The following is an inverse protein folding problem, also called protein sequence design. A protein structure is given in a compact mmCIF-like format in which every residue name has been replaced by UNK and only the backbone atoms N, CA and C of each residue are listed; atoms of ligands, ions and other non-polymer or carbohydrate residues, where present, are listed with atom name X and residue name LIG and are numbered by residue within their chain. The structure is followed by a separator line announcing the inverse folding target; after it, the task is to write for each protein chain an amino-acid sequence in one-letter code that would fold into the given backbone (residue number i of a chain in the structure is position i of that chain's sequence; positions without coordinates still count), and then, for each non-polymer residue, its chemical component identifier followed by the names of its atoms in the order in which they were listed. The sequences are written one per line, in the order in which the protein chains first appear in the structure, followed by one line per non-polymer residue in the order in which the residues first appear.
data_IF_026874037406
#
_entry.id   IF_026874037406
#
_cell.length_a   1.000
_cell.length_b   1.000
_cell.length_c   1.000
_cell.angle_alpha   90.00
_cell.angle_beta   90.00
_cell.angle_gamma   90.00
#
_symmetry.space_group_name_H-M   'P 1'
#
loop_
_entity.id
_entity.type
_entity.pdbx_description
1 polymer ?
#
# COMPACT_ATOMS: atom_id res chain seq x y z
N UNK A 1 46.73 -28.31 44.17
CA UNK A 1 46.37 -26.85 43.18
C UNK A 1 45.11 -27.36 42.55
N UNK A 2 44.16 -26.86 42.27
CA UNK A 2 42.58 -26.86 41.68
C UNK A 2 42.06 -27.87 42.15
N UNK A 3 40.60 -27.58 42.64
CA UNK A 3 39.76 -28.26 42.99
C UNK A 3 38.36 -28.29 42.17
N UNK A 4 37.59 -29.10 41.55
CA UNK A 4 35.90 -28.90 41.68
C UNK A 4 34.64 -27.81 41.94
N UNK A 5 34.34 -27.20 40.87
CA UNK A 5 32.99 -27.23 40.85
C UNK A 5 32.41 -27.18 39.51
N UNK A 6 31.21 -27.98 39.59
CA UNK A 6 30.14 -28.25 38.76
C UNK A 6 28.69 -27.52 38.89
N UNK A 7 28.27 -26.79 38.07
CA UNK A 7 26.64 -26.76 38.00
C UNK A 7 25.90 -26.55 36.98
N UNK A 8 24.65 -26.54 37.05
CA UNK A 8 24.09 -27.20 36.31
C UNK A 8 22.49 -26.66 35.35
N UNK A 9 21.38 -27.42 35.03
CA UNK A 9 20.09 -27.19 34.89
C UNK A 9 19.97 -26.38 33.19
N UNK A 10 19.26 -27.92 32.42
CA UNK A 10 18.18 -28.96 32.07
C UNK A 10 17.23 -28.24 31.35
N UNK A 11 16.91 -28.77 30.23
CA UNK A 11 16.19 -29.42 29.16
C UNK A 11 14.49 -29.55 29.61
N UNK A 12 14.22 -28.04 29.74
CA UNK A 12 12.57 -28.28 30.00
C UNK A 12 11.41 -28.21 29.27
N UNK A 13 10.85 -29.43 28.78
CA UNK A 13 9.65 -29.70 28.33
C UNK A 13 9.15 -29.08 28.77
N UNK A 14 8.11 -28.31 28.62
CA UNK A 14 6.85 -27.88 29.08
C UNK A 14 6.02 -28.54 28.66
N UNK A 15 4.99 -29.72 29.31
CA UNK A 15 3.79 -30.22 29.29
C UNK A 15 2.43 -29.01 29.69
N UNK A 16 1.62 -28.98 28.54
CA UNK A 16 0.62 -27.97 28.74
C UNK A 16 -0.54 -29.07 29.17
N UNK A 17 -0.08 -29.11 30.84
CA UNK A 17 -1.71 -29.63 31.56
C UNK A 17 -2.79 -29.04 31.17
N UNK A 18 -4.04 -29.24 30.18
CA UNK A 18 -5.14 -29.01 30.00
C UNK A 18 -5.74 -29.32 31.31
N UNK A 19 -6.64 -27.91 32.20
CA UNK A 19 -7.35 -28.02 33.30
C UNK A 19 -8.54 -27.51 32.74
N UNK A 20 -9.29 -28.07 32.39
CA UNK A 20 -10.99 -27.83 31.75
C UNK A 20 -11.74 -26.91 32.94
N UNK A 21 -11.57 -25.64 33.53
CA UNK A 21 -12.90 -25.47 34.38
C UNK A 21 -13.91 -24.84 33.62
N UNK A 22 -14.70 -25.68 33.23
CA UNK A 22 -16.19 -25.25 32.44
C UNK A 22 -16.91 -24.25 33.80
N UNK A 23 -16.72 -22.46 33.33
CA UNK A 23 -17.90 -21.76 33.92
C UNK A 23 -18.87 -21.47 33.00
N UNK A 24 -19.78 -21.74 32.91
CA UNK A 24 -21.20 -21.88 32.08
C UNK A 24 -21.61 -20.48 32.50
N UNK A 25 -21.53 -19.33 31.66
CA UNK A 25 -22.14 -18.08 31.90
C UNK A 25 -23.49 -18.11 30.81
N UNK A 26 -24.15 -18.52 31.38
CA UNK A 26 -25.76 -18.16 30.71
C UNK A 26 -25.71 -16.43 30.49
N UNK A 27 -26.25 -16.19 29.43
CA UNK A 27 -26.71 -14.66 29.29
C UNK A 27 -27.83 -14.42 28.61
N UNK A 28 -28.82 -14.05 29.82
CA UNK A 28 -30.43 -14.04 28.84
C UNK A 28 -30.51 -12.76 27.92
N UNK A 29 -31.57 -13.08 27.07
CA UNK A 29 -31.99 -12.69 25.81
C UNK A 29 -32.76 -11.58 26.25
N UNK A 30 -32.33 -10.20 26.64
CA UNK A 30 -33.81 -9.16 25.94
C UNK A 30 -33.36 -7.92 25.01
N UNK A 31 -34.19 -7.16 24.84
CA UNK A 31 -34.51 -6.15 23.34
C UNK A 31 -33.46 -4.89 23.39
N UNK A 32 -33.52 -4.73 22.17
CA UNK A 32 -33.00 -3.43 21.83
C UNK A 32 -33.24 -1.83 22.61
N UNK A 33 -32.58 -1.50 22.85
CA UNK A 33 -32.47 0.20 22.51
C UNK A 33 -31.67 0.59 21.80
N UNK A 34 -32.05 1.64 20.83
CA UNK A 34 -31.14 2.19 19.62
C UNK A 34 -30.17 3.41 20.23
N UNK A 35 -28.98 3.43 19.89
CA UNK A 35 -28.22 4.70 20.11
C UNK A 35 -26.81 4.81 18.72
N UNK A 36 -27.54 5.69 17.96
CA UNK A 36 -26.85 5.62 16.94
C UNK A 36 -25.64 6.30 16.56
N UNK A 37 -24.70 5.60 15.61
CA UNK A 37 -23.34 6.01 15.70
C UNK A 37 -23.03 5.35 14.55
N UNK A 38 -23.23 5.16 12.85
CA UNK A 38 -23.21 4.79 12.03
C UNK A 38 -22.03 5.46 11.35
N UNK A 39 -20.79 5.00 11.53
CA UNK A 39 -19.34 5.48 10.92
C UNK A 39 -19.71 4.56 9.68
N UNK A 40 -20.74 4.89 8.87
CA UNK A 40 -20.89 4.01 7.31
C UNK A 40 -19.76 4.07 6.62
N UNK A 41 -18.67 3.02 6.53
CA UNK A 41 -17.61 3.15 5.25
C UNK A 41 -18.68 2.10 4.23
N UNK A 42 -18.23 2.33 3.09
CA UNK A 42 -18.65 2.03 1.31
C UNK A 42 -17.72 0.13 1.81
N UNK A 43 -18.28 -0.83 1.91
CA UNK A 43 -18.42 -1.82 1.71
C UNK A 43 -17.88 -2.24 0.28
N UNK A 44 -16.90 -1.58 -0.59
CA UNK A 44 -16.51 -1.64 -1.44
C UNK A 44 -15.89 -3.10 -1.90
N UNK A 45 -16.17 -4.14 -2.31
CA UNK A 45 -15.79 -5.31 -2.44
C UNK A 45 -15.55 -6.12 -4.34
N UNK A 46 -14.38 -6.50 -4.77
CA UNK A 46 -13.88 -6.71 -6.11
C UNK A 46 -14.69 -7.74 -5.99
N UNK A 47 -15.29 -7.44 -8.11
CA UNK A 47 -15.56 -8.70 -8.49
C UNK A 47 -14.78 -10.08 -8.59
N UNK A 48 -15.49 -10.99 -8.81
CA UNK A 48 -14.13 -12.46 -8.21
C UNK A 48 -13.76 -12.58 -9.28
N UNK A 49 -13.95 -12.12 -10.99
CA UNK A 49 -13.20 -12.92 -12.00
C UNK A 49 -12.14 -11.31 -12.78
N UNK A 50 -12.42 -10.17 -12.24
CA UNK A 50 -11.11 -9.30 -12.42
C UNK A 50 -9.77 -9.74 -12.61
N UNK A 51 -9.55 -9.72 -14.16
CA UNK A 51 -7.92 -10.03 -14.39
C UNK A 51 -7.16 -8.92 -14.61
N UNK A 52 -5.87 -9.18 -14.19
CA UNK A 52 -4.35 -8.15 -13.65
C UNK A 52 -4.10 -8.05 -15.13
N UNK A 53 -3.48 -7.19 -15.23
CA UNK A 53 -2.96 -7.35 -17.28
C UNK A 53 -1.38 -7.78 -17.04
N UNK A 54 -0.73 -6.80 -15.76
CA UNK A 54 0.56 -6.41 -15.97
C UNK A 54 1.95 -7.49 -16.08
N UNK A 55 1.52 -8.50 -15.02
CA UNK A 55 2.44 -9.52 -15.05
C UNK A 55 1.92 -10.16 -16.94
N UNK A 56 0.90 -10.50 -17.17
CA UNK A 56 0.11 -11.43 -18.38
C UNK A 56 1.01 -10.54 -19.42
N UNK A 57 1.06 -9.36 -19.66
CA UNK A 57 1.54 -8.38 -20.58
C UNK A 57 3.20 -8.51 -20.54
N UNK A 58 4.01 -8.04 -19.47
CA UNK A 58 4.96 -8.43 -19.14
C UNK A 58 5.85 -9.28 -19.89
N UNK A 59 5.58 -10.56 -19.50
CA UNK A 59 5.41 -11.95 -19.85
C UNK A 59 4.97 -12.24 -21.64
N UNK A 60 4.43 -11.60 -21.75
CA UNK A 60 4.26 -11.83 -23.54
C UNK A 60 5.23 -10.72 -24.54
N UNK A 61 6.07 -9.79 -23.47
CA UNK A 61 6.75 -8.89 -23.90
C UNK A 61 8.40 -9.41 -23.69
N UNK A 62 8.61 -10.22 -23.62
CA UNK A 62 9.60 -11.29 -23.06
C UNK A 62 10.10 -10.89 -21.53
N UNK A 63 9.31 -9.76 -21.14
CA UNK A 63 10.08 -10.17 -19.86
C UNK A 63 10.05 -11.48 -18.44
N UNK A 64 10.54 -11.59 -17.94
CA UNK A 64 10.72 -12.58 -17.04
C UNK A 64 9.60 -12.04 -15.95
N UNK A 65 8.81 -12.55 -15.42
CA UNK A 65 7.95 -12.26 -14.19
C UNK A 65 7.71 -13.48 -13.40
N UNK A 66 8.48 -14.21 -13.31
CA UNK A 66 8.68 -15.14 -12.49
C UNK A 66 8.84 -14.88 -10.89
N UNK A 67 9.52 -14.39 -10.79
CA UNK A 67 9.57 -13.43 -9.10
C UNK A 67 8.55 -12.34 -8.72
N UNK A 68 8.37 -11.14 -9.81
CA UNK A 68 7.43 -11.03 -9.69
C UNK A 68 6.45 -11.40 -9.01
N UNK A 69 5.53 -12.50 -10.14
CA UNK A 69 4.14 -13.20 -9.49
C UNK A 69 4.56 -14.06 -8.24
N UNK A 70 5.40 -14.93 -7.82
CA UNK A 70 6.21 -15.27 -6.90
C UNK A 70 5.59 -14.15 -5.30
N UNK A 71 6.49 -13.29 -5.61
CA UNK A 71 6.21 -11.73 -4.67
C UNK A 71 4.53 -11.78 -4.53
N UNK A 72 4.23 -11.43 -5.54
CA UNK A 72 2.73 -11.33 -5.17
C UNK A 72 2.11 -12.37 -4.72
N UNK A 73 1.77 -13.27 -4.85
CA UNK A 73 1.53 -14.76 -4.37
C UNK A 73 2.00 -14.75 -2.79
N UNK A 74 3.16 -14.32 -2.31
CA UNK A 74 4.07 -13.98 -0.91
C UNK A 74 2.74 -13.16 -0.28
N UNK A 75 2.49 -11.97 -1.01
CA UNK A 75 1.91 -10.81 -0.57
C UNK A 75 0.17 -11.58 -0.11
N UNK A 76 -0.26 -11.98 -1.46
CA UNK A 76 -1.78 -12.52 -1.21
C UNK A 76 -1.54 -13.65 -0.35
N UNK A 77 -1.02 -14.65 0.33
CA UNK A 77 -0.93 -15.35 1.15
C UNK A 77 -0.81 -14.60 2.58
N UNK A 78 -0.40 -12.99 2.59
CA UNK A 78 -0.52 -12.73 3.93
C UNK A 78 -1.83 -11.86 4.14
N UNK A 79 -1.98 -11.44 2.80
CA UNK A 79 -3.86 -10.61 2.67
C UNK A 79 -4.93 -12.07 3.13
N UNK A 80 -4.65 -13.00 2.44
CA UNK A 80 -6.14 -13.81 2.96
C UNK A 80 -5.99 -14.58 4.35
N UNK A 81 -4.64 -13.96 5.33
CA UNK A 81 -5.02 -14.08 6.41
C UNK A 81 -5.88 -12.87 7.34
N UNK A 82 -6.11 -12.13 6.94
CA UNK A 82 -6.82 -10.92 6.94
C UNK A 82 -7.94 -11.26 7.19
N UNK A 83 -8.68 -11.90 8.51
CA UNK A 83 -10.31 -11.76 8.77
C UNK A 83 -10.64 -10.72 8.37
N UNK A 84 -12.05 -10.44 8.35
CA UNK A 84 -13.34 -9.36 8.34
C UNK A 84 -12.84 -8.62 9.98
N UNK A 85 -12.97 -9.19 11.13
CA UNK A 85 -12.65 -9.06 11.91
C UNK A 85 -11.51 -8.34 12.60
N UNK A 86 -10.33 -8.38 11.66
CA UNK A 86 -8.92 -8.00 11.48
C UNK A 86 -8.89 -6.90 10.94
N UNK A 87 -9.64 -6.74 9.85
CA UNK A 87 -10.02 -5.52 9.13
C UNK A 87 -10.42 -4.71 9.71
N UNK A 88 -11.47 -4.88 10.92
CA UNK A 88 -12.17 -4.05 11.60
C UNK A 88 -11.55 -3.51 13.04
N UNK A 89 -10.89 -4.32 13.71
CA UNK A 89 -10.37 -3.86 14.87
C UNK A 89 -8.95 -3.55 15.10
N UNK A 90 -8.45 -2.06 16.08
CA UNK A 90 -7.66 -1.80 16.05
C UNK A 90 -6.46 -2.18 16.31
N UNK A 91 -5.30 -2.98 16.41
CA UNK A 91 -3.81 -3.35 16.78
C UNK A 91 -4.15 -3.94 17.45
N UNK A 92 -4.57 -5.34 17.72
CA UNK A 92 -4.16 -6.28 17.99
C UNK A 92 -3.26 -6.96 17.31
N UNK A 93 -1.89 -6.53 17.64
CA UNK A 93 -0.85 -6.65 17.43
C UNK A 93 -1.08 -8.35 16.65
N UNK A 94 -1.42 -8.51 15.50
CA UNK A 94 -2.14 -9.94 15.15
C UNK A 94 -0.78 -10.68 14.77
N UNK A 95 -0.57 -11.68 15.47
CA UNK A 95 0.09 -12.57 15.58
C UNK A 95 -0.47 -13.64 13.36
N UNK A 96 -0.97 -13.39 13.51
CA UNK A 96 -1.09 -14.16 12.27
C UNK A 96 -1.05 -13.37 10.55
N UNK A 97 -0.56 -11.58 10.60
CA UNK A 97 -0.23 -11.44 9.55
C UNK A 97 0.55 -10.74 9.59
N UNK A 98 1.74 -10.79 8.86
CA UNK A 98 3.11 -10.32 8.85
C UNK A 98 3.34 -8.95 7.81
N UNK A 99 3.04 -7.94 8.47
CA UNK A 99 3.01 -6.74 7.32
C UNK A 99 4.61 -6.65 7.38
N UNK A 100 5.42 -6.52 8.03
CA UNK A 100 6.69 -6.51 8.14
C UNK A 100 7.01 -7.30 6.61
N UNK A 101 6.91 -8.74 6.67
CA UNK A 101 6.47 -9.76 5.63
C UNK A 101 5.73 -9.17 4.23
N UNK A 102 4.47 -8.19 4.50
CA UNK A 102 3.84 -7.84 2.79
C UNK A 102 4.34 -6.63 2.73
N UNK A 103 4.92 -6.23 3.05
CA UNK A 103 5.72 -4.87 2.55
C UNK A 103 7.05 -5.34 2.10
N UNK A 104 8.16 -6.59 2.38
CA UNK A 104 8.96 -7.34 1.66
C UNK A 104 8.59 -7.91 0.31
N UNK A 105 7.39 -8.13 -0.15
CA UNK A 105 6.96 -9.18 -0.38
C UNK A 105 6.31 -8.19 -1.88
N UNK A 106 5.58 -6.67 -1.27
CA UNK A 106 5.49 -5.69 -2.16
C UNK A 106 6.66 -5.13 -2.76
N UNK A 107 8.21 -4.76 -1.92
CA UNK A 107 9.32 -4.35 -2.64
C UNK A 107 9.55 -5.39 -3.41
N UNK A 108 10.12 -6.46 -2.93
CA UNK A 108 10.04 -7.67 -4.26
C UNK A 108 9.54 -7.81 -5.41
N UNK A 109 8.26 -7.71 -5.60
CA UNK A 109 7.40 -7.59 -6.92
C UNK A 109 8.08 -6.31 -7.71
N UNK A 110 8.03 -5.27 -6.91
CA UNK A 110 8.28 -4.12 -7.63
C UNK A 110 10.17 -3.95 -8.31
N UNK A 111 10.64 -4.20 -7.47
CA UNK A 111 11.83 -4.74 -7.87
C UNK A 111 12.53 -5.66 -9.10
N UNK A 112 11.82 -6.61 -9.07
CA UNK A 112 11.37 -7.79 -10.30
C UNK A 112 10.35 -7.08 -11.25
N UNK A 113 9.74 -6.30 -11.23
CA UNK A 113 9.23 -5.67 -12.23
C UNK A 113 10.38 -5.04 -13.06
N UNK A 114 11.54 -4.17 -12.62
CA UNK A 114 12.51 -2.75 -12.83
C UNK A 114 13.78 -3.36 -12.71
N UNK A 115 14.38 -4.89 -12.41
CA UNK A 115 15.98 -5.00 -11.89
C UNK A 115 15.71 -6.23 -13.25
N UNK A 116 16.27 -6.00 -13.37
CA UNK A 116 17.08 -7.51 -14.33
C UNK A 116 17.99 -7.97 -13.69
N UNK A 117 17.78 -8.09 -12.70
CA UNK A 117 18.80 -8.67 -11.56
C UNK A 117 18.30 -10.69 -11.94
N UNK A 118 18.79 -11.27 -12.08
CA UNK A 118 18.31 -13.24 -12.19
C UNK A 118 18.24 -13.54 -10.76
N UNK A 119 18.44 -12.67 -9.09
CA UNK A 119 18.55 -13.19 -7.75
C UNK A 119 17.12 -11.78 -7.46
N UNK A 120 16.15 -12.52 -7.00
CA UNK A 120 14.80 -12.52 -6.25
C UNK A 120 15.60 -11.61 -4.83
N UNK A 121 14.73 -10.11 -4.65
CA UNK A 121 14.75 -9.36 -3.10
C UNK A 121 14.80 -10.47 -1.93
N UNK A 122 16.14 -10.55 -0.80
CA UNK A 122 15.88 -11.94 -0.39
C UNK A 122 15.39 -11.16 0.97
N UNK A 123 13.32 -11.72 0.73
CA UNK A 123 12.84 -11.60 2.21
C UNK A 123 13.33 -11.56 3.22
N UNK A 124 13.76 -13.01 3.18
CA UNK A 124 14.49 -13.72 4.89
C UNK A 124 14.77 -12.68 5.85
N UNK A 125 15.98 -12.69 4.26
CA UNK A 125 17.54 -11.59 5.32
C UNK A 125 16.62 -10.12 5.70
N UNK A 126 15.66 -9.85 5.29
CA UNK A 126 15.40 -8.41 5.38
C UNK A 126 14.42 -8.61 6.89
N UNK A 127 13.43 -9.80 6.97
CA UNK A 127 12.58 -10.23 8.14
C UNK A 127 13.46 -9.79 8.90
N UNK A 128 15.07 -11.10 9.17
CA UNK A 128 16.06 -10.78 10.13
C UNK A 128 16.48 -10.28 10.69
N UNK A 129 16.83 -8.87 9.92
CA UNK A 129 17.18 -7.23 10.13
C UNK A 129 16.40 -6.77 11.03
N UNK A 130 14.43 -7.13 11.01
CA UNK A 130 13.68 -6.26 10.83
C UNK A 130 13.31 -7.18 12.92
N UNK A 131 14.16 -7.96 13.05
CA UNK A 131 13.80 -9.17 14.46
C UNK A 131 14.65 -8.20 15.15
N UNK A 132 16.00 -7.92 14.67
CA UNK A 132 17.54 -7.72 14.96
C UNK A 132 17.22 -6.49 15.43
N UNK A 133 16.31 -5.52 15.01
CA UNK A 133 16.32 -4.32 15.61
C UNK A 133 14.84 -4.52 16.95
N UNK A 134 14.21 -5.11 16.75
CA UNK A 134 13.66 -5.85 18.33
C UNK A 134 14.56 -6.50 19.22
N UNK A 135 14.86 -7.22 18.82
CA UNK A 135 16.31 -7.52 19.28
C UNK A 135 17.14 -6.68 20.34
N UNK A 136 17.84 -5.33 19.64
CA UNK A 136 18.93 -5.04 20.09
C UNK A 136 17.84 -3.76 20.78
N UNK A 137 16.83 -3.36 20.23
CA UNK A 137 16.14 -2.75 21.48
C UNK A 137 15.91 -3.33 23.12
N UNK A 138 15.35 -4.70 23.19
CA UNK A 138 15.37 -5.48 24.27
C UNK A 138 16.99 -5.37 24.67
N UNK A 139 18.10 -5.40 24.21
CA UNK A 139 19.07 -5.26 24.92
C UNK A 139 19.64 -4.25 25.43
N UNK A 140 18.99 -2.93 25.11
CA UNK A 140 19.80 -1.48 25.64
C UNK A 140 18.81 -1.11 26.58
N UNK A 141 17.24 -1.62 26.04
CA UNK A 141 16.45 -0.79 26.79
C UNK A 141 15.63 -1.58 27.94
N UNK A 142 16.41 -3.18 28.39
CA UNK A 142 15.65 -3.82 29.12
C UNK A 142 14.92 -3.13 30.32
N UNK A 143 15.41 -2.08 31.12
CA UNK A 143 15.01 -1.58 32.33
C UNK A 143 13.55 -1.12 32.03
N UNK A 144 13.66 -0.52 30.89
CA UNK A 144 12.17 0.29 30.06
C UNK A 144 10.85 -1.03 30.65
N UNK A 145 11.05 -2.40 30.60
CA UNK A 145 9.94 -2.99 30.43
C UNK A 145 9.32 -3.19 31.70
N UNK A 146 9.75 -2.48 32.76
CA UNK A 146 9.41 -2.48 34.36
C UNK A 146 9.10 -0.84 34.35
N UNK A 147 9.28 -0.33 33.48
CA UNK A 147 8.98 1.02 33.79
C UNK A 147 7.35 1.82 33.38
N UNK A 148 7.03 2.93 33.62
CA UNK A 148 5.45 3.51 33.34
C UNK A 148 5.40 3.24 31.75
N UNK A 149 4.53 3.11 31.07
CA UNK A 149 4.34 3.00 29.71
C UNK A 149 4.75 4.33 28.73
N UNK A 150 4.39 5.14 29.61
CA UNK A 150 5.07 6.63 29.03
C UNK A 150 6.54 6.32 28.71
N UNK A 151 7.51 5.60 29.72
CA UNK A 151 8.91 5.81 29.92
C UNK A 151 9.33 4.80 29.06
N UNK A 152 8.66 3.69 28.44
CA UNK A 152 8.58 2.67 27.72
C UNK A 152 8.84 3.27 26.41
N UNK A 153 7.47 4.33 25.82
CA UNK A 153 7.61 4.71 24.33
C UNK A 153 8.71 6.09 24.51
N UNK A 154 8.62 6.62 25.19
CA UNK A 154 10.15 7.48 24.94
C UNK A 154 11.52 6.39 24.65
N UNK A 155 11.72 5.56 25.94
CA UNK A 155 12.77 4.47 25.52
C UNK A 155 12.71 4.37 24.03
N UNK A 156 11.36 3.76 22.92
CA UNK A 156 11.69 2.94 22.31
C UNK A 156 11.39 4.32 20.79
N UNK A 157 11.51 5.51 21.46
CA UNK A 157 11.56 6.70 20.13
C UNK A 157 12.98 7.05 20.31
N UNK A 158 13.64 7.43 21.49
CA UNK A 158 15.03 7.38 21.46
C UNK A 158 15.70 6.49 21.09
N UNK A 159 15.42 4.81 21.25
CA UNK A 159 16.13 3.96 20.20
C UNK A 159 15.85 3.79 18.58
N UNK A 160 14.88 4.33 18.23
CA UNK A 160 14.52 4.52 16.74
C UNK A 160 15.38 5.60 16.27
N UNK A 161 14.79 6.72 16.35
CA UNK A 161 15.13 8.28 15.99
C UNK A 161 16.76 8.51 16.30
N UNK A 162 17.08 8.01 17.56
CA UNK A 162 18.32 8.45 18.09
C UNK A 162 19.51 7.54 17.91
N UNK A 163 19.25 6.18 18.51
CA UNK A 163 20.17 5.48 18.45
C UNK A 163 20.11 4.68 17.39
N UNK A 164 19.13 4.48 16.44
CA UNK A 164 19.51 3.64 14.98
C UNK A 164 19.37 4.82 13.73
N UNK A 165 19.27 6.02 14.22
CA UNK A 165 19.08 7.30 13.31
C UNK A 165 17.94 7.08 12.36
N UNK A 166 17.02 6.25 12.96
CA UNK A 166 15.88 6.27 11.60
C UNK A 166 15.67 8.29 11.36
N UNK A 167 14.92 7.95 10.44
CA UNK A 167 14.69 10.03 9.89
C UNK A 167 13.57 9.93 8.92
N UNK A 168 12.37 10.95 8.65
CA UNK A 168 11.41 10.97 7.92
C UNK A 168 12.03 11.52 6.85
N UNK A 169 11.69 11.35 5.34
CA UNK A 169 11.94 11.78 4.66
C UNK A 169 11.17 13.53 4.56
N UNK A 170 11.76 14.61 3.73
CA UNK A 170 11.40 15.62 4.05
C UNK A 170 10.48 16.00 2.65
N UNK A 171 8.66 16.24 2.88
CA UNK A 171 8.10 16.20 1.71
C UNK A 171 7.89 17.39 0.90
N UNK A 172 8.67 17.68 1.00
CA UNK A 172 9.17 19.30 -0.13
C UNK A 172 10.03 18.59 -1.18
N UNK A 173 10.61 17.65 -1.50
CA UNK A 173 11.01 16.87 -2.84
C UNK A 173 10.22 15.70 -3.13
N UNK A 174 9.58 15.32 -4.14
CA UNK A 174 9.04 13.72 -4.84
C UNK A 174 9.95 12.80 -3.80
N UNK A 175 8.38 12.50 -3.56
CA UNK A 175 9.13 10.94 -2.03
C UNK A 175 9.87 10.39 -2.68
N UNK A 176 11.28 10.78 -1.69
CA UNK A 176 12.64 9.72 -2.35
C UNK A 176 12.21 8.32 -2.25
N UNK A 177 12.02 8.01 -3.55
CA UNK A 177 11.85 6.72 -3.87
C UNK A 177 12.17 5.25 -2.62
N UNK A 178 13.08 5.45 -2.25
CA UNK A 178 13.49 4.81 -1.42
C UNK A 178 13.23 4.77 -0.07
N UNK A 179 12.34 5.69 0.09
CA UNK A 179 11.95 6.22 1.51
C UNK A 179 10.74 5.40 1.48
N UNK A 180 10.17 4.87 0.85
CA UNK A 180 9.31 3.83 0.57
C UNK A 180 8.73 2.32 0.69
N UNK A 181 10.20 2.22 0.71
CA UNK A 181 10.57 0.79 0.27
C UNK A 181 11.15 0.04 1.74
N UNK A 182 10.38 -0.67 2.68
CA UNK A 182 10.90 -1.19 3.53
C UNK A 182 12.36 -1.77 3.92
N UNK A 183 12.96 -2.63 2.74
CA UNK A 183 14.48 -2.78 2.64
C UNK A 183 15.17 -1.66 2.41
N UNK A 184 15.01 -0.63 1.42
CA UNK A 184 15.73 0.59 1.86
C UNK A 184 15.83 1.43 2.75
N UNK A 185 14.52 1.74 3.51
CA UNK A 185 14.53 2.31 5.01
C UNK A 185 15.28 1.47 5.73
N UNK A 186 15.23 -0.16 6.13
CA UNK A 186 16.02 -0.57 6.87
C UNK A 186 17.03 -0.91 6.47
N UNK A 187 17.86 -0.19 5.38
CA UNK A 187 19.52 0.20 5.56
C UNK A 187 19.54 1.81 5.67
N UNK A 188 18.85 2.12 4.78
CA UNK A 188 19.37 3.81 4.93
C UNK A 188 19.03 4.65 6.07
N UNK A 189 18.32 4.29 6.95
CA UNK A 189 17.60 4.61 8.04
C UNK A 189 17.05 6.16 7.20
N UNK A 190 16.65 6.16 6.18
CA UNK A 190 15.37 7.12 6.01
C UNK A 190 14.38 6.68 4.90
N UNK A 191 12.67 6.83 5.53
CA UNK A 191 11.61 6.33 5.44
C UNK A 191 10.47 7.16 5.34
N UNK A 192 9.24 6.93 4.68
CA UNK A 192 8.28 7.37 4.56
C UNK A 192 7.60 7.48 5.80
N UNK A 193 6.47 8.13 6.35
CA UNK A 193 5.84 8.00 7.37
C UNK A 193 5.28 6.89 7.50
N UNK A 194 4.52 6.27 6.74
CA UNK A 194 4.33 4.57 6.77
C UNK A 194 4.93 3.79 6.76
N UNK A 195 6.03 3.99 6.54
CA UNK A 195 7.73 3.21 6.79
C UNK A 195 7.83 3.15 7.94
N UNK A 196 8.04 4.39 8.45
CA UNK A 196 8.37 4.63 9.64
C UNK A 196 7.18 3.53 10.75
N UNK A 197 6.00 3.96 10.61
CA UNK A 197 4.91 3.81 11.77
C UNK A 197 4.97 1.89 11.41
N UNK A 198 5.30 1.39 10.49
CA UNK A 198 5.34 -0.23 10.08
C UNK A 198 6.79 -0.53 11.18
N UNK A 199 8.02 -0.13 10.59
CA UNK A 199 9.26 -0.29 11.33
C UNK A 199 8.66 -0.63 12.86
N UNK A 200 7.70 0.88 13.36
CA UNK A 200 8.02 0.96 14.80
C UNK A 200 6.64 -0.28 15.14
N UNK A 201 5.49 -0.27 14.64
CA UNK A 201 4.23 -1.18 15.08
C UNK A 201 5.00 -2.84 14.82
N UNK A 202 6.24 -3.10 13.67
CA UNK A 202 6.78 -4.64 14.16
C UNK A 202 7.61 -4.64 15.25
N UNK A 203 8.14 -3.62 15.91
CA UNK A 203 8.82 -3.80 17.08
C UNK A 203 7.99 -3.84 18.14
N UNK A 204 6.80 -3.31 18.07
CA UNK A 204 6.05 -3.63 19.32
C UNK A 204 5.13 -4.97 19.03
N UNK A 205 5.05 -5.21 17.84
CA UNK A 205 4.64 -6.64 17.47
C UNK A 205 5.21 -7.73 18.37
N UNK A 206 6.81 -7.68 17.89
CA UNK A 206 7.90 -8.75 18.32
C UNK A 206 7.90 -8.54 20.10
N UNK A 207 7.71 -7.33 20.83
CA UNK A 207 7.89 -7.02 21.92
C UNK A 207 5.98 -7.53 22.69
N UNK A 208 5.45 -7.78 22.17
CA UNK A 208 4.24 -8.50 22.68
C UNK A 208 4.10 -9.65 22.35
N UNK A 209 4.53 -10.30 21.46
CA UNK A 209 4.48 -11.78 21.34
C UNK A 209 6.09 -12.65 22.16
N UNK A 210 6.52 -11.86 22.90
CA UNK A 210 7.55 -12.31 23.64
C UNK A 210 7.26 -11.81 25.13
N UNK A 211 5.48 -11.50 25.26
CA UNK A 211 5.15 -11.14 26.23
C UNK A 211 6.06 -9.97 26.74
N UNK A 212 6.97 -9.16 26.25
CA UNK A 212 7.43 -7.72 26.85
C UNK A 212 6.77 -6.94 27.01
N UNK A 213 5.51 -6.49 26.43
CA UNK A 213 4.65 -5.38 26.39
C UNK A 213 3.01 -5.79 26.62
N UNK A 214 2.20 -5.33 27.90
CA UNK A 214 1.25 -5.84 28.74
C UNK A 214 -0.13 -4.65 28.72
N UNK A 215 0.42 -3.39 27.53
CA UNK A 215 -0.47 -2.76 27.30
C UNK A 215 -0.61 -2.11 25.38
N UNK A 216 -2.01 -2.00 25.75
CA UNK A 216 -2.27 -1.82 24.14
C UNK A 216 -1.70 -0.27 23.77
N UNK A 217 -1.08 -0.52 23.00
CA UNK A 217 -0.47 1.18 21.70
C UNK A 217 -0.75 1.36 20.65
N UNK A 218 -1.11 2.49 20.66
CA UNK A 218 -1.88 3.29 19.08
C UNK A 218 -0.34 4.25 18.92
N UNK A 219 -0.36 4.07 17.37
CA UNK A 219 0.38 4.89 16.70
C UNK A 219 -0.19 6.28 16.15
N UNK A 220 0.40 7.36 16.30
CA UNK A 220 -0.16 8.52 15.85
C UNK A 220 1.07 8.32 14.72
N UNK A 221 0.66 9.08 13.23
CA UNK A 221 1.37 9.86 12.33
C UNK A 221 0.44 11.31 12.51
N UNK A 222 1.23 11.87 13.35
CA UNK A 222 0.53 13.41 13.02
C UNK A 222 0.81 14.41 11.39
N UNK A 223 -0.09 14.78 10.80
CA UNK A 223 0.23 15.22 9.63
C UNK A 223 1.57 16.81 9.19
N UNK A 224 1.55 16.60 10.35
CA UNK A 224 3.01 17.92 10.55
C UNK A 224 3.69 17.03 9.32
N UNK A 225 4.52 18.20 8.84
CA UNK A 225 5.65 18.02 7.83
C UNK A 225 6.71 17.50 8.17
N UNK A 226 7.57 17.65 9.44
CA UNK A 226 8.13 17.25 10.13
C UNK A 226 8.30 15.98 11.60
N UNK A 227 7.55 15.79 11.86
CA UNK A 227 6.67 14.97 12.84
C UNK A 227 7.30 13.51 12.38
N UNK A 228 8.05 13.03 13.51
CA UNK A 228 8.01 11.35 13.05
C UNK A 228 7.17 10.68 14.21
N UNK A 229 6.58 9.06 13.80
CA UNK A 229 5.34 8.51 14.15
C UNK A 229 5.99 7.95 15.63
N UNK A 230 4.83 8.33 16.75
CA UNK A 230 4.92 8.37 17.92
C UNK A 230 3.76 7.24 18.41
N UNK A 231 4.32 6.65 19.68
CA UNK A 231 3.22 5.74 20.02
C UNK A 231 2.19 6.03 20.97
N UNK A 232 1.48 6.50 21.36
CA UNK A 232 0.73 6.65 22.44
C UNK A 232 -0.24 4.91 23.37
N UNK A 233 -0.82 5.72 24.20
CA UNK A 233 -1.18 4.45 25.58
C UNK A 233 -2.62 4.40 24.97
N UNK A 234 -3.28 3.41 24.41
CA UNK A 234 -4.62 3.70 24.26
C UNK A 234 -5.77 3.59 25.31
N UNK A 235 -5.94 5.25 25.79
CA UNK A 235 -6.59 5.35 26.74
C UNK A 235 -8.41 5.04 26.67
N UNK A 236 -8.91 4.35 27.02
CA UNK A 236 -10.88 4.60 27.19
C UNK A 236 -11.19 5.46 27.37
N UNK A 237 -10.86 6.52 26.55
CA UNK A 237 -11.54 8.03 26.05
C UNK A 237 -13.02 8.22 25.93
N UNK A 238 -13.91 9.09 26.43
CA UNK A 238 -15.09 9.79 26.60
C UNK A 238 -14.59 10.52 25.34
N UNK A 239 -15.92 11.20 24.47
CA UNK A 239 -16.03 11.56 23.10
C UNK A 239 -15.48 12.77 22.76
N UNK A 240 -14.80 13.69 23.61
CA UNK A 240 -14.65 14.61 23.82
C UNK A 240 -12.91 14.89 22.89
N UNK A 241 -12.48 13.87 23.15
CA UNK A 241 -10.91 13.89 22.25
C UNK A 241 -10.59 12.98 20.82
N UNK A 242 -11.75 12.47 20.29
CA UNK A 242 -11.93 12.08 19.00
C UNK A 242 -11.42 12.80 17.88
N UNK A 243 -11.47 14.21 17.88
CA UNK A 243 -11.23 15.15 16.62
C UNK A 243 -9.89 14.61 16.51
N UNK A 244 -8.61 14.45 17.43
CA UNK A 244 -7.23 14.57 17.71
C UNK A 244 -6.92 13.43 17.82
N UNK A 245 -7.66 12.22 17.65
CA UNK A 245 -7.44 10.90 18.29
C UNK A 245 -7.96 10.12 16.65
N UNK A 246 -7.19 10.35 15.46
CA UNK A 246 -7.81 9.91 14.34
C UNK A 246 -7.24 8.45 14.09
N UNK A 247 -8.76 7.78 14.55
CA UNK A 247 -8.98 6.25 13.70
C UNK A 247 -8.01 5.57 14.60
N UNK A 248 -8.39 4.71 15.58
CA UNK A 248 -8.43 2.83 15.18
C UNK A 248 -8.17 2.06 13.66
N UNK A 249 -6.62 2.23 13.84
CA UNK A 249 -5.64 1.57 12.31
C UNK A 249 -6.32 0.44 12.59
N UNK A 250 -6.86 0.07 11.38
CA UNK A 250 -6.45 -1.62 11.02
C UNK A 250 -5.34 -1.71 10.69
N UNK A 251 -5.44 -3.07 10.15
CA UNK A 251 -4.11 -3.70 9.21
C UNK A 251 -4.30 -2.57 7.79
N UNK A 252 -5.47 -3.08 7.07
CA UNK A 252 -5.62 -2.38 5.85
C UNK A 252 -5.28 -0.80 6.15
N UNK A 253 -5.15 0.26 7.10
CA UNK A 253 -4.88 1.45 7.11
C UNK A 253 -3.20 1.11 7.32
N UNK A 254 -2.53 0.20 7.42
CA UNK A 254 -1.20 0.29 7.35
C UNK A 254 -0.64 0.09 5.75
N UNK A 255 -0.82 -0.59 5.61
CA UNK A 255 -0.66 -1.28 3.78
C UNK A 255 -1.36 -0.34 2.91
N UNK A 256 -2.42 0.11 2.66
CA UNK A 256 -3.03 1.01 2.15
C UNK A 256 -2.46 2.18 1.84
N UNK A 257 -1.63 2.88 3.11
CA UNK A 257 -0.84 3.90 2.86
C UNK A 257 0.37 3.72 2.49
N UNK A 258 1.00 2.91 2.77
CA UNK A 258 2.28 2.10 2.29
C UNK A 258 2.13 2.57 0.59
N UNK A 259 1.10 1.71 0.19
CA UNK A 259 0.38 1.39 -1.59
C UNK A 259 0.12 2.58 -1.81
N UNK A 260 -0.39 3.84 -1.18
CA UNK A 260 -0.69 4.90 -1.67
C UNK A 260 0.79 6.01 -2.20
N UNK A 261 1.43 5.44 -0.83
CA UNK A 261 2.60 6.53 -0.92
C UNK A 261 3.51 6.18 -2.13
N UNK A 262 3.75 4.26 -2.64
CA UNK A 262 3.81 4.23 -4.00
C UNK A 262 3.12 4.41 -5.26
N UNK A 263 1.76 4.15 -5.11
CA UNK A 263 1.09 4.83 -6.09
C UNK A 263 1.55 6.19 -6.57
N UNK A 264 1.83 7.32 -5.39
CA UNK A 264 1.88 8.82 -5.71
C UNK A 264 3.76 8.58 -6.09
N UNK A 265 4.32 8.17 -5.64
CA UNK A 265 5.64 8.30 -6.08
C UNK A 265 5.88 7.45 -7.35
N UNK A 266 5.47 6.62 -7.58
CA UNK A 266 5.47 6.50 -8.99
C UNK A 266 4.43 6.82 -10.21
N UNK A 267 3.50 7.58 -9.89
CA UNK A 267 2.71 7.93 -10.40
C UNK A 267 2.92 8.51 -12.00
N UNK A 268 2.98 8.36 -12.98
CA UNK A 268 3.46 9.12 -14.21
C UNK A 268 3.39 10.79 -14.70
N UNK A 269 1.69 10.73 -13.98
CA UNK A 269 1.50 12.32 -14.31
C UNK A 269 1.67 13.16 -13.00
N UNK A 270 3.14 13.90 -12.85
CA UNK A 270 3.30 14.35 -11.86
C UNK A 270 3.02 16.26 -11.83
N UNK A 271 2.70 16.83 -12.81
CA UNK A 271 3.41 18.18 -12.78
C UNK A 271 2.42 19.22 -12.03
N UNK A 272 0.97 18.81 -12.16
CA UNK A 272 0.08 19.19 -11.86
C UNK A 272 -0.40 19.02 -10.15
N UNK A 273 0.20 19.28 -9.05
CA UNK A 273 0.30 19.06 -7.41
C UNK A 273 -1.26 19.07 -6.77
N UNK A 274 -2.12 20.38 -7.83
CA UNK A 274 -3.41 20.86 -7.28
C UNK A 274 -4.34 19.92 -7.38
N UNK A 275 -4.09 19.07 -8.27
CA UNK A 275 -5.58 18.04 -9.28
C UNK A 275 -4.93 16.77 -7.94
N UNK A 276 -5.72 15.64 -8.42
CA UNK A 276 -5.66 14.23 -8.02
C UNK A 276 -5.01 13.49 -9.06
N UNK A 277 -3.98 12.42 -8.46
CA UNK A 277 -3.34 11.71 -9.70
C UNK A 277 -4.58 11.08 -10.98
N UNK A 278 -5.52 10.58 -10.70
CA UNK A 278 -6.41 10.44 -11.88
C UNK A 278 -6.42 11.53 -12.92
N UNK A 279 -7.08 12.98 -12.29
CA UNK A 279 -7.57 14.29 -13.03
C UNK A 279 -5.99 14.23 -14.49
N UNK A 280 -4.88 14.27 -13.39
CA UNK A 280 -3.65 14.57 -14.12
C UNK A 280 -3.10 13.56 -15.39
N UNK A 281 -3.61 11.84 -14.96
CA UNK A 281 -3.61 11.27 -16.12
C UNK A 281 -4.69 11.56 -17.06
N UNK A 282 -5.96 11.74 -16.66
CA UNK A 282 -7.42 12.07 -17.60
C UNK A 282 -7.25 13.01 -18.42
N UNK A 283 -6.29 14.38 -18.27
CA UNK A 283 -5.59 15.29 -18.93
C UNK A 283 -4.75 14.77 -19.67
N UNK A 284 -4.03 14.26 -19.35
CA UNK A 284 -2.92 13.63 -20.31
C UNK A 284 -3.66 12.81 -21.57
N UNK A 285 -4.54 12.14 -21.08
CA UNK A 285 -4.76 11.36 -22.02
C UNK A 285 -5.53 12.14 -23.18
N UNK A 286 -6.59 13.48 -22.69
CA UNK A 286 -6.66 14.55 -24.01
C UNK A 286 -6.05 15.05 -24.86
N UNK A 287 -4.52 15.70 -24.30
CA UNK A 287 -3.58 15.78 -24.50
C UNK A 287 -3.49 15.93 -25.73
N UNK A 288 -3.44 14.27 -26.06
CA UNK A 288 -2.32 13.72 -27.60
C UNK A 288 -3.68 14.14 -28.23
N UNK A 289 -4.93 14.83 -28.33
CA UNK A 289 -5.51 15.39 -29.55
C UNK A 289 -5.61 16.57 -29.85
N UNK A 290 -4.93 17.18 -29.14
CA UNK A 290 -5.47 18.77 -29.04
C UNK A 290 -3.80 19.69 -29.35
N UNK A 291 -3.90 20.62 -30.43
CA UNK A 291 -2.75 21.50 -30.41
C UNK A 291 -2.79 22.81 -29.98
N UNK A 292 -3.40 22.80 -28.73
CA UNK A 292 -3.70 24.39 -27.30
C UNK A 292 -2.67 23.69 -26.54
N UNK A 293 -1.53 25.10 -26.53
CA UNK A 293 -0.84 25.56 -25.11
C UNK A 293 0.50 24.59 -25.36
N UNK A 294 1.60 25.33 -25.75
CA UNK A 294 2.71 25.17 -26.37
C UNK A 294 3.63 24.37 -25.50
N UNK A 295 3.70 24.91 -24.01
CA UNK A 295 4.99 24.41 -23.15
C UNK A 295 4.35 23.70 -22.16
N UNK A 296 3.14 23.56 -21.20
CA UNK A 296 2.77 22.49 -20.74
C UNK A 296 2.13 21.06 -21.63
N UNK A 297 2.30 21.42 -22.41
CA UNK A 297 1.70 20.02 -23.41
C UNK A 297 3.12 19.24 -23.63
N UNK A 298 3.82 19.67 -24.10
CA UNK A 298 5.31 18.90 -23.81
C UNK A 298 5.79 17.61 -23.11
N UNK A 299 5.56 18.16 -21.77
CA UNK A 299 6.08 17.44 -20.91
C UNK A 299 4.81 16.36 -20.76
N UNK A 300 3.44 16.79 -20.74
CA UNK A 300 2.19 15.93 -20.76
C UNK A 300 2.56 14.72 -22.16
N UNK A 301 2.48 15.43 -22.91
CA UNK A 301 2.55 15.00 -24.51
C UNK A 301 3.60 13.23 -24.19
N UNK A 302 4.74 13.91 -23.51
CA UNK A 302 6.05 13.12 -23.72
C UNK A 302 5.53 12.15 -21.85
N UNK A 303 4.91 11.97 -21.26
CA UNK A 303 4.48 11.13 -20.13
C UNK A 303 3.62 10.57 -20.95
N UNK A 304 2.59 10.66 -21.43
CA UNK A 304 1.77 10.03 -22.29
C UNK A 304 2.28 9.09 -23.06
N UNK A 305 3.23 9.83 -24.21
CA UNK A 305 3.61 8.53 -25.18
C UNK A 305 4.52 7.87 -24.50
N UNK A 306 4.86 8.34 -23.64
CA UNK A 306 6.04 7.24 -22.70
C UNK A 306 5.39 6.36 -22.01
N UNK A 307 4.51 6.61 -21.29
CA UNK A 307 3.44 5.59 -21.10
C UNK A 307 2.71 4.68 -21.91
N UNK A 308 2.75 4.82 -23.30
CA UNK A 308 2.22 4.07 -23.84
C UNK A 308 3.35 2.78 -24.61
N UNK A 309 4.49 3.49 -24.51
CA UNK A 309 5.73 2.64 -24.55
C UNK A 309 6.55 2.11 -23.69
N UNK A 310 6.19 2.44 -22.28
CA UNK A 310 6.65 1.55 -21.01
C UNK A 310 6.75 0.26 -20.61
N UNK A 311 5.43 -0.47 -21.17
CA UNK A 311 4.95 -1.68 -20.98
C UNK A 311 5.99 -2.70 -21.68
N UNK A 312 5.88 -2.46 -23.03
CA UNK A 312 6.73 -3.64 -23.97
C UNK A 312 7.97 -2.82 -24.04
N UNK A 313 8.67 -1.67 -24.16
CA UNK A 313 10.07 -1.66 -24.33
C UNK A 313 10.87 -1.63 -23.42
N UNK A 314 10.35 -1.21 -21.86
CA UNK A 314 11.62 -1.57 -20.79
C UNK A 314 12.26 -0.32 -20.97
N UNK A 315 12.16 0.59 -20.86
CA UNK A 315 12.84 2.23 -21.51
C UNK A 315 12.09 2.51 -19.66
N UNK A 316 13.44 2.88 -18.78
CA UNK A 316 13.43 3.31 -17.42
C UNK A 316 12.86 4.42 -18.07
N UNK A 317 11.56 5.01 -17.13
CA UNK A 317 11.38 5.97 -17.10
C UNK A 317 12.19 7.26 -15.80
N UNK A 318 13.11 8.17 -16.07
CA UNK A 318 13.73 9.06 -15.52
C UNK A 318 13.28 8.69 -14.21
N UNK A 319 13.64 8.71 -12.55
CA UNK A 319 12.37 9.19 -11.20
C UNK A 319 11.55 9.70 -11.16
N UNK A 320 12.17 11.15 -12.11
CA UNK A 320 11.60 12.33 -12.51
C UNK A 320 10.01 12.39 -13.16
N UNK A 321 9.75 11.14 -14.20
CA UNK A 321 8.67 10.78 -14.52
C UNK A 321 7.22 9.88 -13.90
N UNK A 322 7.76 9.36 -13.05
CA UNK A 322 6.83 8.19 -12.62
C UNK A 322 7.38 6.56 -13.10
N UNK A 323 6.52 5.80 -12.58
CA UNK A 323 6.69 4.16 -13.37
C UNK A 323 5.70 4.11 -12.87
N UNK A 324 5.41 3.69 -14.39
CA UNK A 324 4.08 3.04 -15.10
C UNK A 324 3.61 1.62 -14.48
N UNK A 325 4.53 1.00 -14.30
CA UNK A 325 4.53 -0.38 -13.82
C UNK A 325 4.52 -0.18 -12.61
N UNK A 326 5.50 0.25 -11.82
CA UNK A 326 5.07 0.26 -10.24
C UNK A 326 3.84 0.78 -9.82
N UNK A 327 3.34 2.01 -10.43
CA UNK A 327 2.21 2.82 -10.33
C UNK A 327 0.68 1.45 -10.97
N UNK A 328 0.59 0.60 -12.20
CA UNK A 328 0.13 -0.67 -11.98
C UNK A 328 -0.36 -1.46 -10.87
N UNK A 329 1.03 -1.98 -10.04
CA UNK A 329 1.28 -2.73 -9.27
C UNK A 329 0.63 -1.92 -7.90
N UNK A 330 1.07 -0.88 -8.14
CA UNK A 330 0.41 -0.24 -6.58
C UNK A 330 -1.27 -0.35 -6.80
N UNK A 331 -1.84 0.29 -7.48
CA UNK A 331 -2.98 0.13 -8.13
C UNK A 331 -3.71 -1.49 -7.68
N UNK A 332 -3.40 -2.70 -8.82
CA UNK A 332 -3.77 -3.80 -8.33
C UNK A 332 -3.86 -4.56 -7.13
N UNK A 333 -2.57 -3.81 -6.35
CA UNK A 333 -2.37 -4.05 -5.13
C UNK A 333 -3.84 -3.39 -4.26
N UNK A 334 -3.73 -2.76 -4.07
CA UNK A 334 -5.02 -1.75 -3.72
C UNK A 334 -6.29 -2.02 -3.93
N UNK A 335 -6.80 -2.42 -5.15
CA UNK A 335 -7.96 -3.17 -5.24
C UNK A 335 -8.09 -4.06 -5.12
N UNK A 336 -6.91 -5.66 -4.82
CA UNK A 336 -7.14 -6.41 -4.20
C UNK A 336 -7.49 -6.43 -2.70
N UNK A 337 -6.40 -5.27 -2.12
CA UNK A 337 -7.53 -5.09 -0.27
C UNK A 337 -8.71 -4.57 -0.23
N UNK A 338 -9.50 -4.42 -1.35
CA UNK A 338 -10.38 -3.57 -1.35
C UNK A 338 -10.72 -2.07 -0.60
N UNK A 339 -9.43 -1.36 -0.91
CA UNK A 339 -9.25 -0.10 -0.36
C UNK A 339 -10.04 1.03 -0.64
N UNK A 340 -10.54 1.34 -1.86
CA UNK A 340 -11.17 2.16 -2.13
C UNK A 340 -11.74 1.90 -3.63
N UNK A 341 -12.61 2.20 -4.01
CA UNK A 341 -13.77 2.21 -5.29
C UNK A 341 -12.89 2.77 -5.93
N UNK A 342 -12.62 4.36 -5.38
CA UNK A 342 -11.54 5.43 -6.71
C UNK A 342 -10.22 4.67 -7.50
N UNK A 343 -9.48 3.54 -6.72
CA UNK A 343 -9.08 2.90 -7.35
C UNK A 343 -9.20 1.64 -8.43
N UNK A 344 -10.22 1.56 -9.16
CA UNK A 344 -10.81 1.21 -9.89
C UNK A 344 -10.23 1.90 -11.19
N UNK A 345 -10.59 3.53 -10.78
CA UNK A 345 -10.63 4.52 -12.04
C UNK A 345 -9.34 4.72 -11.98
N UNK A 346 -8.34 5.25 -10.85
CA UNK A 346 -6.60 5.19 -11.03
C UNK A 346 -6.12 4.25 -12.38
N UNK A 347 -6.61 2.95 -11.79
CA UNK A 347 -5.85 1.54 -13.05
C UNK A 347 -6.88 1.61 -13.88
N UNK A 348 -7.33 1.83 -14.28
CA UNK A 348 -8.45 1.79 -15.63
C UNK A 348 -7.76 3.49 -16.21
N UNK A 349 -7.37 4.19 -16.03
CA UNK A 349 -7.11 5.55 -16.81
C UNK A 349 -4.98 4.97 -16.65
N UNK A 350 -4.62 4.27 -16.08
CA UNK A 350 -3.26 3.80 -16.44
C UNK A 350 -3.34 2.46 -17.30
N UNK A 351 -4.36 1.47 -17.64
CA UNK A 351 -4.74 0.22 -18.62
C UNK A 351 -4.67 1.52 -20.05
N UNK A 352 -5.44 2.86 -20.01
CA UNK A 352 -5.93 3.54 -21.42
C UNK A 352 -4.62 3.80 -21.70
N UNK A 353 -3.85 4.37 -21.23
CA UNK A 353 -2.30 5.08 -20.95
C UNK A 353 -1.29 3.94 -21.78
N UNK A 354 -1.69 2.60 -21.56
CA UNK A 354 -0.89 1.53 -21.53
C UNK A 354 -1.40 0.31 -23.05
N UNK A 355 -2.44 1.44 -23.62
CA UNK A 355 -3.02 0.79 -24.80
C UNK A 355 -4.13 -0.61 -24.45
N UNK A 356 -4.23 -1.19 -23.46
CA UNK A 356 -5.13 -1.95 -22.82
C UNK A 356 -6.54 -1.38 -22.64
N UNK A 357 -7.24 -1.22 -23.63
CA UNK A 357 -8.45 -0.60 -24.14
C UNK A 357 -10.06 -1.18 -23.54
N UNK A 358 -9.62 -2.29 -23.59
CA UNK A 358 -10.70 -3.19 -23.31
C UNK A 358 -10.79 -3.11 -21.64
N UNK A 359 -10.12 -3.90 -21.55
CA UNK A 359 -9.42 -4.01 -19.51
C UNK A 359 -9.81 -2.06 -18.95
N UNK A 360 -9.14 -1.25 -19.97
CA UNK A 360 -9.36 0.02 -19.28
C UNK A 360 -10.88 0.58 -18.82
N UNK A 361 -12.18 0.41 -20.03
CA UNK A 361 -13.56 0.08 -20.15
C UNK A 361 -13.63 -0.43 -19.19
N UNK A 362 -13.37 -1.59 -19.04
CA UNK A 362 -13.78 -2.76 -18.28
C UNK A 362 -14.14 -2.29 -16.56
N UNK A 363 -13.11 -1.57 -16.14
CA UNK A 363 -12.24 -0.95 -14.81
C UNK A 363 -13.47 0.15 -14.46
N UNK A 364 -13.46 0.98 -15.73
CA UNK A 364 -14.15 2.74 -15.67
C UNK A 364 -15.86 2.41 -15.49
N UNK A 365 -16.41 1.54 -16.34
CA UNK A 365 -17.57 1.03 -16.01
C UNK A 365 -17.81 0.06 -14.49
N UNK A 366 -16.66 -0.27 -14.19
CA UNK A 366 -17.50 -0.83 -13.01
C UNK A 366 -17.28 0.10 -11.73
N UNK A 367 -16.25 1.03 -12.22
CA UNK A 367 -16.11 2.02 -10.71
C UNK A 367 -17.61 2.76 -10.67
N UNK A 368 -17.93 2.94 -12.26
CA UNK A 368 -18.90 3.80 -11.91
C UNK A 368 -20.50 3.08 -11.72
N UNK A 369 -20.95 1.32 -11.78
CA UNK A 369 -21.66 0.43 -11.43
C UNK A 369 -21.44 1.04 -9.75
N UNK A 370 -20.27 0.85 -9.57
CA UNK A 370 -19.97 0.86 -7.74
C UNK A 370 -20.58 2.33 -7.09
N UNK A 371 -20.06 3.17 -7.99
CA UNK A 371 -20.46 4.70 -7.27
C UNK A 371 -22.22 5.20 -7.22
N UNK A 372 -22.77 4.51 -8.22
CA UNK A 372 -24.30 4.43 -8.49
C UNK A 372 -24.88 3.57 -6.99
N UNK A 373 -24.21 2.67 -7.16
CA UNK A 373 -24.26 1.33 -6.11
C UNK A 373 -24.74 2.25 -4.11
N UNK A 374 -23.60 3.10 -4.61
CA UNK A 374 -23.49 3.79 -3.01
C UNK A 374 -24.49 4.81 -2.59
N UNK A 375 -25.52 5.44 -3.39
CA UNK A 375 -25.88 6.78 -3.60
C UNK A 375 -26.93 7.20 -2.01
N UNK A 376 -25.97 7.80 -1.61
CA UNK A 376 -26.12 9.14 -0.51
C UNK A 376 -25.39 10.53 -0.92
N UNK A 377 -26.65 11.34 -1.05
CA UNK A 377 -26.07 12.75 -1.29
C UNK A 377 -25.47 13.25 0.24
N UNK A 378 -24.41 13.70 -0.12
CA UNK A 378 -23.78 14.43 0.83
C UNK A 378 -23.12 15.74 0.29
N UNK A 379 -22.69 16.63 -0.15
CA UNK A 379 -21.85 17.64 -0.67
C UNK A 379 -21.06 17.11 -1.71
N UNK A 380 -21.31 17.31 -2.87
CA UNK A 380 -20.15 17.26 -3.93
C UNK A 380 -19.25 18.08 -3.74
N UNK A 381 -18.09 17.87 -3.80
CA UNK A 381 -16.27 18.64 -3.71
C UNK A 381 -16.25 18.47 -5.32
N UNK A 382 -16.37 20.23 -5.39
CA UNK A 382 -16.06 20.63 -6.82
C UNK A 382 -15.23 19.77 -7.73
N UNK A 383 -14.27 19.19 -6.83
CA UNK A 383 -13.58 18.28 -7.60
C UNK A 383 -13.77 16.71 -7.81
N UNK A 384 -14.78 15.97 -6.98
CA UNK A 384 -15.59 15.06 -7.79
C UNK A 384 -15.95 14.83 -8.61
N UNK A 385 -16.62 15.87 -9.20
CA UNK A 385 -17.59 16.39 -10.13
C UNK A 385 -16.32 16.79 -11.16
N UNK A 386 -15.75 17.23 -11.12
CA UNK A 386 -14.35 16.78 -12.16
C UNK A 386 -13.58 15.87 -12.51
N UNK A 387 -13.33 14.96 -11.52
CA UNK A 387 -13.13 13.29 -11.70
C UNK A 387 -14.58 12.63 -12.23
N UNK A 388 -15.89 12.71 -12.01
CA UNK A 388 -16.68 11.93 -12.63
C UNK A 388 -17.08 12.24 -14.31
N UNK A 389 -17.14 13.68 -14.59
CA UNK A 389 -16.77 14.21 -15.80
C UNK A 389 -15.17 13.90 -16.66
N UNK A 390 -14.48 13.80 -15.99
CA UNK A 390 -13.58 13.29 -16.51
C UNK A 390 -13.54 11.48 -16.44
N UNK A 391 -14.14 10.84 -16.02
CA UNK A 391 -14.51 9.13 -16.18
C UNK A 391 -15.12 9.24 -17.15
N UNK A 392 -16.56 9.80 -17.66
CA UNK A 392 -17.58 9.59 -18.38
C UNK A 392 -16.63 9.79 -19.83
N UNK A 393 -16.40 10.75 -19.97
CA UNK A 393 -15.28 11.91 -21.21
C UNK A 393 -13.94 10.63 -21.74
N UNK A 394 -13.39 9.79 -20.89
CA UNK A 394 -12.58 8.74 -21.18
C UNK A 394 -13.37 7.54 -21.69
N UNK A 395 -14.43 7.23 -20.64
CA UNK A 395 -15.32 6.27 -20.97
C UNK A 395 -16.19 6.46 -23.00
N UNK A 396 -16.53 7.94 -23.00
CA UNK A 396 -16.74 8.13 -24.09
C UNK A 396 -15.90 7.54 -25.34
N UNK A 397 -14.49 8.30 -25.39
CA UNK A 397 -13.57 8.14 -25.83
C UNK A 397 -12.76 6.75 -26.32
N UNK A 398 -12.77 5.71 -25.09
CA UNK A 398 -12.51 4.34 -25.18
C UNK A 398 -13.53 3.93 -26.51
N UNK A 399 -14.99 4.04 -26.15
CA UNK A 399 -15.83 3.64 -26.95
C UNK A 399 -15.34 4.17 -28.44
N UNK A 400 -14.94 5.33 -28.74
CA UNK A 400 -14.63 5.71 -29.88
C UNK A 400 -14.04 4.40 -30.29
N UNK A 401 -12.46 4.60 -29.96
CA UNK A 401 -11.85 4.05 -30.46
C UNK A 401 -11.85 2.20 -30.39
N UNK A 402 -12.29 1.79 -29.52
CA UNK A 402 -12.91 0.36 -29.93
C UNK A 402 -13.86 0.07 -30.89
N UNK A 403 -14.63 1.43 -31.41
CA UNK A 403 -15.52 1.37 -32.46
C UNK A 403 -14.69 1.55 -33.81
N UNK A 404 -13.74 2.12 -33.92
CA UNK A 404 -12.73 2.14 -34.63
C UNK A 404 -11.53 0.84 -35.38
N UNK A 405 -11.18 0.20 -33.85
CA UNK A 405 -10.80 -0.83 -33.99
C UNK A 405 -11.41 -2.10 -34.87
N UNK A 406 -12.83 -1.91 -34.35
CA UNK A 406 -13.96 -3.53 -34.48
C UNK A 406 -14.33 -2.97 -36.51
N UNK A 407 -14.34 -1.78 -36.11
CA UNK A 407 -14.35 -0.95 -38.32
C UNK A 407 -13.35 -2.07 -38.66
N UNK A 408 -12.17 -1.75 -38.28
CA UNK A 408 -10.79 -2.14 -39.20
C UNK A 408 -10.61 -3.39 -39.00
N UNK A 409 -11.55 -4.42 -39.06
CA UNK A 409 -11.98 -5.98 -39.79
C UNK A 409 -11.48 -6.49 -38.61
N UNK A 410 -12.18 -8.19 -38.42
CA UNK A 410 -11.61 -9.56 -37.97
C UNK A 410 -10.54 -10.36 -39.08
N UNK A 411 -9.49 -10.08 -38.64
CA UNK A 411 -8.46 -11.36 -39.24
C UNK A 411 -7.01 -10.59 -39.12
N UNK A 412 -6.26 -11.13 -38.57
CA UNK A 412 -4.64 -11.24 -38.37
C UNK A 412 -4.11 -10.41 -36.60
N UNK A 413 -3.50 -11.21 -36.36
CA UNK A 413 -2.92 -10.89 -34.96
C UNK A 413 -2.01 -10.70 -35.36
N UNK A 414 -1.42 -9.19 -34.85
CA UNK A 414 -0.16 -8.44 -35.32
C UNK A 414 -0.23 -7.31 -36.30
N UNK A 415 0.53 -6.47 -36.07
CA UNK A 415 0.91 -5.40 -37.15
C UNK A 415 0.06 -4.52 -38.01
N UNK A 416 -0.61 -3.49 -37.01
CA UNK A 416 -1.14 -2.32 -38.00
C UNK A 416 -1.42 -0.63 -37.12
N UNK A 417 -0.77 -1.05 -36.11
CA UNK A 417 -1.01 0.62 -35.17
C UNK A 417 0.82 0.76 -35.25
N UNK A 418 1.91 0.42 -35.89
CA UNK A 418 2.98 0.58 -36.22
C UNK A 418 2.99 1.43 -36.92
N UNK A 419 2.72 2.47 -37.02
CA UNK A 419 3.11 3.88 -37.84
C UNK A 419 3.88 4.82 -37.26
N UNK A 420 5.30 4.30 -36.70
CA UNK A 420 6.40 5.16 -36.31
C UNK A 420 6.90 5.87 -37.73
N UNK A 421 5.96 7.16 -37.83
CA UNK A 421 6.40 8.62 -38.62
C UNK A 421 6.35 9.82 -37.34
N UNK A 422 7.20 9.43 -36.40
CA UNK A 422 7.88 10.87 -36.38
C UNK A 422 9.21 11.05 -35.76
N UNK A 423 10.54 11.39 -36.03
CA UNK A 423 11.73 11.34 -35.41
C UNK A 423 12.03 11.66 -34.33
N UNK A 424 12.67 10.99 -33.24
CA UNK A 424 12.95 11.37 -31.58
C UNK A 424 12.41 11.85 -30.80
#
# INVERSE_FOLDING_TARGET
MSGVAASPWILGTFLLSSSSSSLAMEFSTSPATSGGGAVCRSHFRQPKDLKFVLHDALDSSGFNTTYARKAREGFFSQIRKLSDIERETSIIINGEVDLGKTALHIAAEDDSLISHSSVPLPVDAFMQRLDGLSRGYCSRYHSSFRSSPDNFLECLERYMYVDKGFRRTNSSNQLEQRAVYLHSVLTHRVGSMSMLSLIYSEILKMLRLWGLLNFDVEISSHNDSYGSPRGYIKQKTTESDQQQIVTTESLLLKVAPILRDLKNAFWPFQLDQSRSPFLRAAEAAYCSDRSADVDKSGLQLASAKAARHRLERGVWTSVRFGDIRRALSACERLIILEADSMELRDYGVLLYHCGFYKESLQYLKLYQDTEKSTTMKQLQDSLRKLEDDAVEKLIIRLNLILMEDDNIRPSSIASSLYNNTDPW
#
